data_IF_690007024281
#
_entry.id   IF_690007024281
#
_cell.length_a   1.000
_cell.length_b   1.000
_cell.length_c   1.000
_cell.angle_alpha   90.00
_cell.angle_beta   90.00
_cell.angle_gamma   90.00
#
_symmetry.space_group_name_H-M   'P 1'
#
loop_
_entity.id
_entity.type
_entity.pdbx_description
1 polymer ?
#
# COMPACT_ATOMS: atom_id res chain seq x y z
N UNK A 1 8.39 8.41 -11.22
CA UNK A 1 9.65 7.69 -10.60
C UNK A 1 8.87 6.05 -11.55
N UNK A 2 9.73 5.27 -11.63
CA UNK A 2 9.44 3.48 -12.24
C UNK A 2 9.78 2.98 -11.29
N UNK A 3 8.95 2.04 -11.67
CA UNK A 3 9.13 0.72 -10.88
C UNK A 3 9.16 -0.41 -11.90
N UNK A 4 9.42 -1.12 -11.99
CA UNK A 4 9.70 -2.32 -12.69
C UNK A 4 9.56 -3.63 -12.08
N UNK A 5 9.04 -4.60 -12.54
CA UNK A 5 9.13 -6.20 -12.12
C UNK A 5 8.79 -7.11 -13.30
N UNK A 6 9.47 -8.10 -13.35
CA UNK A 6 9.83 -9.06 -14.76
C UNK A 6 9.10 -10.45 -14.51
N UNK A 7 9.20 -10.86 -12.49
CA UNK A 7 8.43 -12.39 -12.58
C UNK A 7 8.07 -12.20 -11.16
N UNK A 8 6.87 -12.75 -11.15
CA UNK A 8 5.69 -12.67 -9.95
C UNK A 8 6.14 -13.53 -9.17
N UNK A 9 6.94 -15.07 -9.52
CA UNK A 9 7.45 -15.84 -8.83
C UNK A 9 8.42 -15.35 -7.57
N UNK A 10 9.65 -14.77 -8.45
CA UNK A 10 11.12 -14.31 -7.74
C UNK A 10 10.37 -12.82 -6.96
N UNK A 11 9.34 -12.47 -7.82
CA UNK A 11 9.50 -10.76 -7.39
C UNK A 11 7.56 -11.05 -7.05
N UNK A 12 7.35 -11.44 -5.70
CA UNK A 12 6.08 -11.58 -5.21
C UNK A 12 4.99 -10.18 -5.88
N UNK A 13 3.60 -9.94 -5.89
CA UNK A 13 3.29 -8.92 -6.18
C UNK A 13 3.20 -7.76 -5.28
N UNK A 14 3.21 -8.33 -3.90
CA UNK A 14 2.90 -7.57 -2.68
C UNK A 14 4.02 -6.59 -2.19
N UNK A 15 5.38 -7.33 -2.76
CA UNK A 15 6.96 -6.18 -2.45
C UNK A 15 6.43 -5.54 -3.53
N UNK A 16 5.72 -4.85 -5.00
CA UNK A 16 5.65 -4.21 -5.96
C UNK A 16 4.89 -3.23 -5.46
N UNK A 17 3.31 -3.50 -4.74
CA UNK A 17 2.60 -3.15 -3.94
C UNK A 17 2.76 -2.20 -3.33
N UNK A 18 4.23 -2.59 -2.08
CA UNK A 18 4.26 -1.64 -0.89
C UNK A 18 5.40 -0.98 -1.06
N UNK A 19 6.17 -1.17 -2.43
CA UNK A 19 6.88 -0.49 -3.08
C UNK A 19 5.81 0.97 -4.05
N UNK A 20 5.08 0.94 -4.66
CA UNK A 20 4.09 1.70 -5.31
C UNK A 20 3.58 2.64 -4.29
N UNK A 21 2.91 1.99 -2.92
CA UNK A 21 2.17 2.23 -2.07
C UNK A 21 3.40 3.55 -1.09
N UNK A 22 4.25 3.23 -1.09
CA UNK A 22 5.18 4.11 -0.33
C UNK A 22 5.85 4.99 -1.66
N UNK A 23 6.16 5.02 -2.58
CA UNK A 23 6.54 5.96 -3.37
C UNK A 23 4.93 6.89 -3.85
N UNK A 24 4.09 6.66 -3.92
CA UNK A 24 2.70 7.65 -3.45
C UNK A 24 2.72 8.42 -2.32
N UNK A 25 2.67 7.76 -1.15
CA UNK A 25 3.00 8.47 0.30
C UNK A 25 4.15 9.61 -0.04
N UNK A 26 5.23 9.52 -0.33
CA UNK A 26 6.01 10.48 -0.45
C UNK A 26 5.52 11.97 -0.28
N UNK A 27 6.31 12.65 0.68
CA UNK A 27 5.67 13.95 0.64
C UNK A 27 6.49 14.67 -0.29
N UNK A 28 5.44 14.92 -1.44
CA UNK A 28 6.08 15.86 -2.42
C UNK A 28 4.72 16.30 -3.67
N UNK A 29 4.80 17.73 -3.73
CA UNK A 29 3.51 17.96 -4.58
C UNK A 29 2.80 17.04 -5.32
N UNK A 30 1.25 16.63 -5.28
CA UNK A 30 0.89 15.55 -5.55
C UNK A 30 0.60 16.16 -7.31
N UNK A 31 0.86 17.16 -7.71
CA UNK A 31 0.46 17.47 -9.23
C UNK A 31 1.94 17.44 -9.79
N UNK A 32 3.09 17.18 -9.22
CA UNK A 32 4.56 16.89 -10.06
C UNK A 32 5.05 15.27 -9.42
N UNK A 33 4.37 14.35 -9.04
CA UNK A 33 4.58 13.48 -8.46
C UNK A 33 3.55 12.01 -9.32
N UNK A 34 4.54 11.49 -10.40
CA UNK A 34 3.94 10.83 -10.68
C UNK A 34 4.68 9.18 -10.75
N UNK A 35 4.09 7.72 -10.93
CA UNK A 35 4.48 6.57 -10.52
C UNK A 35 3.80 5.80 -11.61
N UNK A 36 5.47 5.47 -12.73
CA UNK A 36 4.87 4.23 -13.79
C UNK A 36 5.27 2.71 -13.24
N UNK A 37 4.55 1.94 -13.32
CA UNK A 37 5.14 0.21 -13.25
C UNK A 37 5.26 -0.07 -14.43
N UNK A 38 6.01 -1.13 -14.61
CA UNK A 38 6.44 -1.47 -15.85
C UNK A 38 6.47 -3.24 -15.65
N UNK A 39 5.67 -4.25 -16.18
CA UNK A 39 5.62 -5.28 -15.52
C UNK A 39 6.06 -5.92 -16.98
N UNK A 40 7.30 -6.88 -17.03
CA UNK A 40 7.59 -7.56 -18.18
C UNK A 40 7.13 -9.04 -18.12
N UNK A 41 6.79 -9.45 -17.11
CA UNK A 41 6.30 -11.19 -16.92
C UNK A 41 4.20 -10.75 -17.47
N UNK A 42 3.90 -9.72 -17.74
CA UNK A 42 2.78 -9.50 -17.95
C UNK A 42 2.04 -10.00 -16.75
N UNK A 43 1.83 -10.00 -16.00
CA UNK A 43 1.11 -10.89 -14.52
C UNK A 43 0.16 -10.48 -14.38
N UNK A 44 -1.17 -11.60 -14.30
CA UNK A 44 -2.50 -10.82 -14.26
C UNK A 44 -2.19 -10.92 -12.15
N UNK A 45 -1.63 -11.34 -11.92
CA UNK A 45 -1.83 -11.43 -10.47
C UNK A 45 -1.30 -9.72 -10.21
N UNK A 46 -0.19 -9.47 -10.49
CA UNK A 46 0.54 -7.88 -10.47
C UNK A 46 -0.19 -7.23 -10.93
N UNK A 47 -0.80 -7.50 -11.90
CA UNK A 47 -2.10 -6.31 -12.53
C UNK A 47 -3.29 -6.12 -11.51
N UNK A 48 -3.84 -6.84 -10.96
CA UNK A 48 -4.91 -7.19 -10.01
C UNK A 48 -4.41 -6.86 -8.71
N UNK A 49 -3.71 -7.26 -8.40
CA UNK A 49 -2.85 -6.40 -6.93
C UNK A 49 -2.41 -4.88 -7.26
N UNK A 50 -2.26 -4.39 -8.05
CA UNK A 50 -1.91 -2.78 -8.26
C UNK A 50 -3.39 -1.95 -8.57
N UNK A 51 -4.23 -2.82 -8.70
CA UNK A 51 -5.99 -2.60 -8.71
C UNK A 51 -6.09 -2.11 -7.02
N UNK A 52 -5.93 -3.09 -6.61
CA UNK A 52 -6.38 -3.13 -5.24
C UNK A 52 -5.67 -2.03 -4.23
N UNK A 53 -4.33 -1.93 -4.60
CA UNK A 53 -3.27 -0.56 -4.07
C UNK A 53 -3.66 0.46 -4.67
N UNK A 54 -4.14 0.54 -6.05
CA UNK A 54 -4.63 1.97 -6.03
C UNK A 54 -6.26 2.66 -5.11
N UNK A 55 -7.01 1.10 -4.99
CA UNK A 55 -8.37 1.74 -3.90
C UNK A 55 -7.74 2.08 -2.51
N UNK A 56 -6.73 1.06 -2.21
CA UNK A 56 -6.24 1.56 -1.02
C UNK A 56 -5.23 2.69 -1.20
N UNK A 57 -4.40 3.15 -1.49
CA UNK A 57 -4.07 4.43 -1.90
C UNK A 57 -4.72 5.26 -1.26
N UNK A 58 -5.69 5.55 -1.78
CA UNK A 58 -6.53 6.73 -1.91
C UNK A 58 -7.11 6.98 -0.11
N UNK A 59 -6.71 6.09 1.11
CA UNK A 59 -6.76 6.01 2.37
C UNK A 59 -5.46 6.24 2.71
N UNK A 60 -4.54 5.74 2.50
CA UNK A 60 -3.44 5.38 2.65
C UNK A 60 -2.66 6.85 3.20
N UNK A 61 -2.37 7.37 1.91
CA UNK A 61 -1.93 8.36 1.18
C UNK A 61 -2.57 9.66 2.43
N UNK A 62 -3.76 9.53 2.68
CA UNK A 62 -4.38 10.92 3.73
C UNK A 62 -4.00 10.42 4.87
N UNK A 63 -3.91 9.12 5.32
CA UNK A 63 -3.24 8.97 6.89
C UNK A 63 -2.06 9.25 6.68
N UNK A 64 -0.70 8.79 6.07
CA UNK A 64 0.64 9.24 6.14
C UNK A 64 1.24 10.27 6.19
N UNK A 65 -0.08 11.13 5.58
CA UNK A 65 0.00 12.94 5.62
C UNK A 65 -0.39 13.26 6.97
N UNK A 66 -1.52 13.34 7.77
CA UNK A 66 -2.27 13.37 8.57
C UNK A 66 -1.46 12.95 9.66
N UNK A 67 -0.80 12.14 9.83
CA UNK A 67 -0.22 11.52 11.16
C UNK A 67 1.51 12.16 10.55
N UNK A 68 2.08 12.38 9.88
CA UNK A 68 3.48 12.40 9.48
C UNK A 68 4.15 11.12 9.48
N UNK A 69 3.62 9.92 9.04
CA UNK A 69 4.10 8.72 9.06
C UNK A 69 5.86 8.51 8.22
N UNK A 70 6.91 8.10 9.06
CA UNK A 70 8.17 8.00 8.91
C UNK A 70 8.17 7.23 7.11
N UNK A 71 7.74 6.05 8.15
CA UNK A 71 7.82 4.45 7.42
C UNK A 71 6.46 4.24 6.22
N UNK A 72 6.81 4.83 5.26
CA UNK A 72 5.72 5.10 4.12
C UNK A 72 5.27 3.78 3.37
N UNK A 73 5.73 2.85 3.12
CA UNK A 73 5.31 1.25 3.00
C UNK A 73 4.87 0.53 4.15
N UNK A 74 3.36 -0.27 4.02
CA UNK A 74 2.82 -0.49 5.00
C UNK A 74 3.00 -1.21 5.72
N UNK A 75 3.63 -2.20 4.89
CA UNK A 75 4.27 -3.99 5.76
C UNK A 75 5.05 -3.25 6.75
N UNK A 76 5.79 -2.78 6.21
CA UNK A 76 7.34 -1.85 7.22
C UNK A 76 6.62 -1.34 7.92
N UNK A 77 5.24 -0.31 8.15
CA UNK A 77 5.36 0.67 9.44
C UNK A 77 4.22 -0.55 10.30
N UNK A 78 3.64 -1.14 9.88
CA UNK A 78 2.87 -2.01 10.65
C UNK A 78 3.68 -3.24 11.34
N UNK A 79 4.74 -3.66 11.21
CA UNK A 79 5.32 -4.86 11.37
C UNK A 79 6.79 -4.08 12.25
N UNK A 80 6.92 -2.80 12.50
CA UNK A 80 7.48 -2.39 13.48
C UNK A 80 6.33 -2.16 14.76
N UNK A 81 7.04 -2.69 15.97
CA UNK A 81 6.37 -2.10 17.53
C UNK A 81 6.14 -0.92 17.56
N UNK A 82 5.03 0.13 17.56
CA UNK A 82 4.94 1.33 17.94
C UNK A 82 5.23 1.89 19.56
N UNK A 83 7.04 2.33 19.15
CA UNK A 83 6.76 2.97 20.52
C UNK A 83 5.78 4.05 20.83
N UNK A 84 5.01 3.85 21.46
CA UNK A 84 4.17 4.77 21.78
C UNK A 84 4.33 5.94 22.92
N UNK A 85 5.17 6.95 22.28
CA UNK A 85 5.02 7.83 23.63
C UNK A 85 3.75 8.35 23.97
N UNK A 86 3.74 8.53 25.39
CA UNK A 86 2.18 8.19 26.00
C UNK A 86 1.21 9.06 25.92
N UNK A 87 1.19 9.94 24.81
CA UNK A 87 0.39 11.17 24.38
C UNK A 87 -0.04 10.96 23.00
N UNK A 88 -0.58 9.67 22.62
CA UNK A 88 -1.00 9.90 21.19
C UNK A 88 -2.56 10.06 21.23
N UNK A 89 -3.19 10.93 20.50
CA UNK A 89 -4.90 11.39 20.39
C UNK A 89 -5.19 9.69 20.41
N UNK A 90 -7.05 9.88 21.00
CA UNK A 90 -7.98 8.82 20.92
C UNK A 90 -7.91 8.59 19.35
N UNK A 91 -8.49 9.64 18.50
CA UNK A 91 -8.57 9.30 17.06
C UNK A 91 -7.05 8.52 16.58
N UNK A 92 -5.97 9.26 16.74
CA UNK A 92 -5.09 8.48 15.91
C UNK A 92 -4.68 6.74 16.31
N UNK A 93 -5.42 6.62 17.84
CA UNK A 93 -5.38 4.81 18.11
C UNK A 93 -6.22 4.36 16.99
N UNK A 94 -7.73 4.61 17.02
CA UNK A 94 -8.90 4.61 16.30
C UNK A 94 -8.72 4.41 14.90
N UNK A 95 -7.98 5.55 14.24
CA UNK A 95 -7.42 5.21 12.82
C UNK A 95 -6.60 4.49 12.50
N UNK A 96 -5.49 4.00 13.21
CA UNK A 96 -4.22 2.98 12.99
C UNK A 96 -4.72 2.03 13.07
N UNK A 97 -5.91 1.48 14.57
CA UNK A 97 -6.49 -0.07 14.21
C UNK A 97 -6.90 -0.66 12.73
N UNK A 98 -7.80 0.79 12.62
CA UNK A 98 -8.57 0.46 11.19
C UNK A 98 -7.51 0.24 10.18
N UNK A 99 -6.75 1.17 10.30
CA UNK A 99 -5.64 0.96 8.68
C UNK A 99 -5.16 -0.32 8.84
N UNK A 100 -4.81 -0.73 10.08
CA UNK A 100 -3.96 -1.92 9.97
C UNK A 100 -5.04 -3.35 9.53
N UNK A 101 -5.87 -3.12 10.27
CA UNK A 101 -7.20 -4.17 9.30
C UNK A 101 -7.35 -3.92 8.16
N UNK A 102 -7.22 -3.05 7.25
CA UNK A 102 -7.89 -2.83 6.13
C UNK A 102 -6.15 -3.14 5.31
N UNK A 103 -5.04 -2.77 5.51
CA UNK A 103 -3.34 -3.23 5.13
C UNK A 103 -3.52 -4.84 5.22
N UNK A 104 -3.88 -5.58 6.69
CA UNK A 104 -4.21 -6.72 6.67
C UNK A 104 -5.39 -7.36 5.39
N UNK A 105 -6.28 -7.09 5.39
CA UNK A 105 -7.07 -7.27 4.02
C UNK A 105 -6.59 -7.19 2.63
N UNK A 106 -6.03 -6.33 2.08
CA UNK A 106 -5.54 -5.89 0.90
C UNK A 106 -4.18 -6.75 0.77
N UNK A 107 -2.83 -7.14 2.01
CA UNK A 107 -2.26 -8.56 1.90
C UNK A 107 -3.02 -9.59 1.96
N UNK A 108 -4.16 -10.14 2.41
CA UNK A 108 -4.59 -11.45 2.09
C UNK A 108 -5.29 -11.51 1.30
N UNK A 109 -5.55 -10.77 0.66
CA UNK A 109 -6.44 -10.96 -1.13
C UNK A 109 -5.66 -11.43 -2.18
N UNK A 110 -4.27 -10.19 -2.03
CA UNK A 110 -2.90 -10.34 -2.51
C UNK A 110 -2.01 -11.58 -2.53
N UNK A 111 -1.71 -12.65 -1.39
CA UNK A 111 -1.68 -13.54 -1.01
C UNK A 111 -2.16 -14.75 -1.73
N UNK A 112 -3.68 -14.66 -1.17
CA UNK A 112 -4.54 -15.84 -1.82
C UNK A 112 -4.82 -16.01 -3.15
N UNK A 113 -4.90 -14.95 -4.11
CA UNK A 113 -5.21 -14.62 -5.25
C UNK A 113 -7.03 -14.14 -5.20
N UNK A 114 -7.19 -14.21 -4.55
CA UNK A 114 -8.57 -13.82 -4.09
C UNK A 114 -8.69 -12.46 -4.54
N UNK A 115 -8.11 -11.94 -5.90
CA UNK A 115 -8.41 -10.76 -6.30
C UNK A 115 -10.01 -10.72 -6.54
N UNK A 116 -10.84 -9.68 -5.62
CA UNK A 116 -11.97 -9.96 -5.96
C UNK A 116 -12.46 -9.15 -7.50
N UNK A 117 -12.61 -9.85 -8.32
CA UNK A 117 -13.07 -9.54 -9.82
C UNK A 117 -14.26 -8.16 -9.53
N UNK A 118 -13.89 -7.15 -9.74
CA UNK A 118 -14.55 -6.01 -9.96
C UNK A 118 -14.93 -5.57 -11.17
N UNK A 119 -16.07 -6.95 -11.76
CA UNK A 119 -16.68 -7.19 -12.89
C UNK A 119 -18.56 -7.09 -11.97
N UNK A 120 -18.82 -5.74 -11.28
CA UNK A 120 -20.13 -5.73 -11.39
C UNK A 120 -20.28 -4.38 -11.68
N UNK A 121 -21.43 -4.52 -12.35
CA UNK A 121 -21.66 -3.38 -13.23
C UNK A 121 -22.81 -2.41 -12.01
#
# INVERSE_FOLDING_TARGET
MFVTTADRVLEPPILTVNTVLSLLAVDYPSDKLACYVSDDGASPLTFYSLIEASKFAKIWVPFCKKYNVQIRAPFRYFTIESTSSRDVLLEFKQEWKRMKVIQADVTCQNNNGNLRIGLNR
#
